data_IF_738260528530
#
_entry.id   IF_738260528530
#
_cell.length_a   1.000
_cell.length_b   1.000
_cell.length_c   1.000
_cell.angle_alpha   90.00
_cell.angle_beta   90.00
_cell.angle_gamma   90.00
#
_symmetry.space_group_name_H-M   'P 1'
#
loop_
_entity.id
_entity.type
_entity.pdbx_description
1 polymer ?
#
# COMPACT_ATOMS: atom_id res chain seq x y z
N UNK A 1 24.90 -17.28 9.07
CA UNK A 1 25.55 -17.31 7.86
C UNK A 1 25.78 -19.01 7.34
N UNK A 2 24.98 -20.11 7.45
CA UNK A 2 25.22 -21.24 6.74
C UNK A 2 24.93 -21.80 5.61
N UNK A 3 25.02 -21.97 4.24
CA UNK A 3 24.28 -21.83 3.16
C UNK A 3 24.05 -23.69 3.26
N UNK A 4 22.93 -24.13 3.03
CA UNK A 4 22.50 -25.52 2.78
C UNK A 4 22.48 -25.90 1.63
N UNK A 5 23.63 -26.56 1.30
CA UNK A 5 23.53 -27.46 -0.52
C UNK A 5 22.49 -28.49 -0.15
N UNK A 6 22.02 -28.81 -0.69
CA UNK A 6 21.29 -30.05 -1.09
C UNK A 6 22.09 -30.90 -2.50
N UNK A 7 22.51 -32.02 -1.62
CA UNK A 7 22.98 -32.80 -2.26
C UNK A 7 22.35 -34.51 -2.26
N UNK A 8 21.77 -34.39 -3.57
CA UNK A 8 21.59 -35.49 -3.75
C UNK A 8 22.42 -37.01 -4.29
N UNK A 9 22.80 -37.69 -3.94
CA UNK A 9 23.50 -39.34 -3.62
C UNK A 9 22.76 -40.48 -4.78
N UNK A 10 23.26 -40.01 -5.98
CA UNK A 10 23.19 -41.19 -6.96
C UNK A 10 24.31 -42.28 -7.31
N UNK A 11 23.93 -43.67 -6.38
CA UNK A 11 24.63 -44.77 -6.42
C UNK A 11 24.65 -45.51 -8.19
N UNK A 12 26.25 -45.50 -8.55
CA UNK A 12 26.57 -46.04 -9.64
C UNK A 12 26.88 -47.63 -9.35
N UNK A 13 26.53 -48.30 -9.84
CA UNK A 13 26.64 -50.05 -10.04
C UNK A 13 27.44 -49.88 -11.31
N UNK A 14 28.78 -50.44 -11.06
CA UNK A 14 29.70 -50.75 -12.05
C UNK A 14 29.87 -52.25 -12.75
N UNK A 15 29.83 -52.12 -14.57
CA UNK A 15 29.64 -53.29 -14.96
C UNK A 15 30.71 -52.59 -16.29
N UNK A 16 31.88 -53.04 -16.30
CA UNK A 16 32.82 -52.94 -17.47
C UNK A 16 32.18 -53.84 -18.68
N UNK A 17 32.10 -52.65 -19.52
CA UNK A 17 32.49 -53.23 -21.05
C UNK A 17 32.26 -52.18 -22.11
N UNK A 18 33.53 -51.65 -22.61
CA UNK A 18 33.97 -51.29 -24.13
C UNK A 18 33.33 -49.87 -24.47
N UNK A 19 34.15 -48.92 -24.42
CA UNK A 19 34.35 -47.91 -25.47
C UNK A 19 33.01 -47.23 -25.80
N UNK A 20 32.70 -45.86 -25.02
CA UNK A 20 31.98 -44.39 -25.45
C UNK A 20 32.20 -43.57 -24.33
N UNK A 21 33.03 -42.45 -24.24
CA UNK A 21 32.74 -41.51 -22.77
C UNK A 21 32.26 -40.77 -23.56
N UNK A 22 31.00 -40.38 -23.17
CA UNK A 22 29.71 -39.54 -23.61
C UNK A 22 30.04 -38.54 -21.84
N UNK A 23 30.54 -37.39 -22.52
CA UNK A 23 30.29 -36.32 -21.17
C UNK A 23 29.67 -35.78 -21.27
N UNK A 24 28.14 -36.40 -20.33
CA UNK A 24 27.06 -35.72 -19.71
C UNK A 24 27.53 -34.58 -18.97
N UNK A 25 27.38 -33.34 -19.82
CA UNK A 25 27.51 -31.91 -19.15
C UNK A 25 26.08 -31.95 -17.78
N UNK A 26 26.35 -32.27 -17.00
CA UNK A 26 25.11 -32.27 -16.53
C UNK A 26 25.18 -30.22 -16.12
N UNK A 27 24.38 -29.51 -17.06
CA UNK A 27 23.74 -27.81 -16.49
C UNK A 27 23.20 -28.13 -15.02
N UNK A 28 23.73 -27.27 -13.91
CA UNK A 28 23.49 -27.50 -12.84
C UNK A 28 23.05 -26.18 -13.21
N UNK A 29 21.40 -26.76 -13.15
CA UNK A 29 20.36 -25.32 -13.46
C UNK A 29 20.16 -24.92 -12.41
N UNK A 30 21.03 -23.97 -11.57
CA UNK A 30 20.86 -23.10 -9.96
C UNK A 30 19.29 -22.44 -10.13
N UNK A 31 18.47 -22.86 -9.87
CA UNK A 31 17.51 -22.22 -9.70
C UNK A 31 17.89 -21.01 -8.39
N UNK A 32 18.19 -19.77 -8.97
CA UNK A 32 17.85 -18.60 -7.96
C UNK A 32 16.81 -18.04 -8.00
N UNK A 33 16.49 -18.41 -6.29
CA UNK A 33 15.51 -17.77 -5.77
C UNK A 33 15.73 -16.82 -5.62
N UNK A 34 16.01 -15.56 -6.72
CA UNK A 34 16.31 -14.34 -6.69
C UNK A 34 14.93 -13.65 -7.24
N UNK A 35 14.55 -12.49 -6.82
CA UNK A 35 13.32 -11.41 -7.00
C UNK A 35 13.57 -11.57 -8.63
N UNK A 36 12.41 -11.57 -9.21
CA UNK A 36 12.19 -11.27 -11.00
C UNK A 36 11.84 -9.81 -10.65
N UNK A 37 12.88 -8.66 -10.66
CA UNK A 37 12.58 -7.15 -10.72
C UNK A 37 11.73 -6.82 -12.01
N UNK A 38 11.16 -5.69 -11.89
CA UNK A 38 10.56 -5.04 -12.87
C UNK A 38 11.60 -4.12 -13.08
N UNK A 39 12.08 -4.08 -14.53
CA UNK A 39 12.69 -3.33 -15.85
C UNK A 39 12.65 -2.16 -14.97
N UNK A 40 13.87 -1.08 -14.65
CA UNK A 40 13.68 0.11 -14.75
C UNK A 40 13.70 1.16 -15.77
N UNK A 41 13.71 0.63 -16.94
CA UNK A 41 14.14 1.41 -18.47
C UNK A 41 12.23 1.69 -18.77
N UNK A 42 11.58 0.86 -18.19
CA UNK A 42 10.33 0.67 -18.63
C UNK A 42 9.27 2.14 -17.66
N UNK A 43 10.34 2.61 -16.53
CA UNK A 43 10.05 3.96 -15.47
C UNK A 43 10.52 5.40 -16.30
N UNK A 44 11.52 5.09 -17.05
CA UNK A 44 12.75 6.47 -17.61
C UNK A 44 11.59 7.02 -18.74
N UNK A 45 11.78 8.33 -18.39
CA UNK A 45 10.82 9.14 -18.73
C UNK A 45 10.77 10.73 -18.27
N UNK A 46 9.72 11.32 -18.89
CA UNK A 46 9.36 12.62 -18.58
C UNK A 46 7.82 12.94 -18.18
N UNK A 47 7.66 13.52 -17.12
CA UNK A 47 5.66 14.05 -16.79
C UNK A 47 6.62 15.46 -16.69
N UNK A 48 5.67 16.15 -17.07
CA UNK A 48 5.94 17.90 -16.73
C UNK A 48 6.98 18.36 -16.56
N UNK A 49 8.21 18.04 -17.18
CA UNK A 49 9.47 18.62 -17.30
C UNK A 49 10.41 18.04 -16.29
N UNK A 50 9.50 17.16 -15.15
CA UNK A 50 10.43 16.25 -14.31
C UNK A 50 10.80 14.75 -14.55
N UNK A 51 11.92 14.01 -14.63
CA UNK A 51 12.80 13.02 -15.34
C UNK A 51 11.90 11.71 -13.79
N UNK A 52 11.36 10.75 -14.92
CA UNK A 52 10.89 9.78 -13.71
C UNK A 52 11.92 8.51 -14.28
N UNK A 53 11.89 7.83 -13.37
CA UNK A 53 12.54 6.37 -12.91
C UNK A 53 11.67 5.52 -12.20
N UNK A 54 12.56 4.21 -12.24
CA UNK A 54 12.06 3.00 -11.01
C UNK A 54 13.45 3.38 -9.94
N UNK A 55 13.79 2.97 -8.46
CA UNK A 55 14.97 2.89 -8.00
C UNK A 55 14.60 1.74 -7.04
N UNK A 56 15.72 0.57 -7.05
CA UNK A 56 15.42 -0.52 -6.15
C UNK A 56 15.95 -0.29 -5.04
N UNK A 57 15.67 -0.49 -3.75
CA UNK A 57 16.52 -0.77 -2.33
C UNK A 57 16.20 -2.58 -2.08
N UNK A 58 17.25 -2.66 -1.38
CA UNK A 58 17.23 -4.08 -0.31
C UNK A 58 18.04 -4.19 0.90
N UNK A 59 17.34 -5.43 1.72
CA UNK A 59 18.25 -5.09 3.14
C UNK A 59 18.65 -6.49 3.03
N UNK A 60 18.96 -7.00 2.22
CA UNK A 60 19.17 -8.81 1.94
C UNK A 60 18.45 -10.12 2.02
N UNK A 61 17.45 -9.70 2.90
CA UNK A 61 16.03 -10.72 3.13
C UNK A 61 14.89 -9.56 2.24
N UNK A 62 14.48 -8.56 2.12
CA UNK A 62 13.59 -7.98 1.53
C UNK A 62 14.02 -7.16 0.19
N UNK A 63 13.63 -7.21 -1.15
CA UNK A 63 13.48 -5.82 -1.88
C UNK A 63 12.37 -5.40 -2.16
N UNK A 64 12.60 -3.69 -2.29
CA UNK A 64 11.44 -2.84 -2.83
C UNK A 64 11.88 -2.22 -4.10
N UNK A 65 10.74 -2.03 -5.12
CA UNK A 65 11.24 -0.97 -6.13
C UNK A 65 9.93 0.02 -5.74
N UNK A 66 10.36 1.37 -6.36
CA UNK A 66 9.67 2.46 -6.60
C UNK A 66 9.79 3.23 -7.50
N UNK A 67 8.74 3.94 -7.94
CA UNK A 67 9.12 5.04 -8.74
C UNK A 67 9.10 6.60 -7.96
N UNK A 68 9.32 7.35 -8.69
CA UNK A 68 9.25 8.70 -8.14
C UNK A 68 7.60 9.37 -8.67
N UNK A 69 7.01 8.83 -9.56
CA UNK A 69 5.81 9.40 -9.80
C UNK A 69 4.90 8.46 -9.18
N UNK A 70 4.36 9.75 -8.23
CA UNK A 70 3.40 9.33 -7.26
C UNK A 70 4.19 9.08 -5.81
N UNK A 71 5.12 8.84 -6.23
CA UNK A 71 6.00 7.86 -4.91
C UNK A 71 5.84 6.66 -4.59
N UNK A 72 5.18 5.95 -5.88
CA UNK A 72 4.41 4.69 -5.51
C UNK A 72 5.88 3.32 -5.43
N UNK A 73 5.14 2.41 -4.78
CA UNK A 73 5.88 1.87 -4.46
C UNK A 73 5.09 0.51 -5.55
N UNK A 74 6.22 -0.12 -6.08
CA UNK A 74 5.96 -0.99 -7.78
C UNK A 74 6.20 -2.45 -7.38
N UNK A 75 7.23 -3.28 -6.32
CA UNK A 75 7.20 -4.13 -6.07
C UNK A 75 7.47 -4.26 -5.13
N UNK A 76 7.38 -4.96 -3.86
CA UNK A 76 7.59 -5.51 -2.99
C UNK A 76 8.23 -6.84 -2.50
N UNK A 77 9.47 -7.84 -2.40
CA UNK A 77 9.64 -8.84 -2.52
C UNK A 77 9.71 -9.26 -0.76
N UNK A 78 9.17 -10.54 -0.31
CA UNK A 78 9.47 -11.05 1.26
C UNK A 78 9.74 -12.13 0.73
N UNK A 79 10.94 -12.77 2.15
CA UNK A 79 10.68 -14.44 1.78
C UNK A 79 9.33 -14.70 2.38
N UNK A 80 9.22 -16.55 1.69
CA UNK A 80 7.99 -17.40 2.58
C UNK A 80 8.58 -18.28 3.20
N UNK A 81 7.44 -19.26 3.83
CA UNK A 81 8.30 -20.16 4.74
C UNK A 81 8.81 -21.09 3.98
N UNK A 82 8.78 -21.55 2.96
CA UNK A 82 9.85 -22.37 1.91
C UNK A 82 11.35 -21.59 1.44
N UNK A 83 11.70 -20.28 1.98
CA UNK A 83 12.85 -19.40 1.78
C UNK A 83 12.42 -19.15 0.38
N UNK A 84 11.77 -19.04 -0.78
CA UNK A 84 11.46 -18.60 -1.68
C UNK A 84 11.10 -16.74 -1.82
N UNK A 85 11.21 -16.22 -2.28
CA UNK A 85 10.51 -14.63 -2.71
C UNK A 85 9.25 -14.67 -2.87
N UNK A 86 8.45 -13.98 -2.21
CA UNK A 86 7.18 -13.48 -3.46
C UNK A 86 7.02 -12.03 -3.22
N UNK A 87 6.58 -11.57 -4.09
CA UNK A 87 6.10 -10.12 -4.62
C UNK A 87 4.82 -9.82 -3.97
N UNK A 88 4.24 -9.37 -2.91
CA UNK A 88 3.63 -8.95 -1.85
C UNK A 88 2.29 -7.69 -2.47
N UNK A 89 2.82 -7.22 -3.71
CA UNK A 89 2.14 -5.69 -4.14
C UNK A 89 2.02 -5.89 -5.30
N UNK A 90 0.86 -5.42 -5.92
CA UNK A 90 0.33 -5.64 -6.58
C UNK A 90 0.37 -4.21 -7.43
N UNK A 91 0.85 -4.47 -8.91
CA UNK A 91 1.92 -3.38 -9.74
C UNK A 91 1.56 -3.07 -11.12
N UNK A 92 2.23 -2.22 -11.98
CA UNK A 92 2.36 -2.29 -13.41
C UNK A 92 4.21 -2.54 -13.56
N UNK A 93 4.15 -2.67 -14.77
CA UNK A 93 5.50 -2.89 -15.18
C UNK A 93 6.18 -1.78 -15.90
N UNK A 94 5.27 -0.81 -16.58
CA UNK A 94 5.75 0.53 -16.85
C UNK A 94 5.24 1.47 -16.78
N UNK A 95 5.95 2.78 -16.62
CA UNK A 95 5.20 4.62 -16.01
C UNK A 95 4.17 4.13 -17.27
N UNK A 96 3.91 4.26 -18.45
CA UNK A 96 2.74 3.91 -19.27
C UNK A 96 1.13 3.75 -18.59
N UNK A 97 1.32 2.21 -18.33
CA UNK A 97 0.58 2.02 -17.63
C UNK A 97 0.11 2.13 -16.43
N UNK A 98 0.18 3.35 -15.39
CA UNK A 98 0.75 4.04 -14.39
C UNK A 98 -0.66 5.54 -14.32
N UNK A 99 0.47 6.08 -16.04
CA UNK A 99 -0.36 7.53 -15.98
C UNK A 99 -1.55 7.42 -17.14
N UNK A 100 -1.71 5.69 -18.14
CA UNK A 100 -3.04 5.64 -18.89
C UNK A 100 -3.47 4.67 -18.26
N UNK A 101 -3.80 4.22 -17.20
CA UNK A 101 -4.21 3.19 -16.06
C UNK A 101 -6.08 3.85 -16.41
N UNK A 102 -6.54 2.21 -16.38
CA UNK A 102 -8.06 2.00 -16.67
C UNK A 102 -8.73 1.77 -15.83
N UNK A 103 -8.48 1.84 -14.79
CA UNK A 103 -10.12 1.77 -13.40
C UNK A 103 -9.15 1.91 -12.31
N UNK A 104 -8.13 1.87 -11.59
CA UNK A 104 -7.29 2.23 -10.32
C UNK A 104 -5.89 2.96 -10.75
N UNK A 105 -6.51 4.41 -10.07
CA UNK A 105 -5.31 5.10 -9.88
C UNK A 105 -4.25 4.91 -9.06
N UNK A 106 -4.97 4.78 -7.95
CA UNK A 106 -4.68 5.06 -6.62
C UNK A 106 -3.06 3.50 -6.82
N UNK A 107 -2.82 2.60 -7.63
CA UNK A 107 -2.26 1.79 -7.16
C UNK A 107 -0.68 1.89 -6.54
N UNK A 108 -0.53 1.35 -5.57
CA UNK A 108 1.03 1.43 -4.72
C UNK A 108 1.16 3.18 -4.25
N UNK A 109 0.08 3.79 -4.58
CA UNK A 109 0.75 5.60 -4.19
C UNK A 109 0.71 6.23 -3.41
N UNK A 110 1.57 7.40 -3.00
CA UNK A 110 0.95 7.97 -1.58
C UNK A 110 -0.12 8.89 -2.37
N UNK A 111 -0.90 9.16 -1.53
CA UNK A 111 -2.19 9.81 -1.51
C UNK A 111 -2.36 10.61 -0.45
N UNK A 112 -2.85 12.01 -1.18
CA UNK A 112 -2.92 13.17 -0.54
C UNK A 112 -2.82 14.75 -1.72
N UNK A 113 -2.58 15.63 -1.02
CA UNK A 113 -2.59 16.19 0.35
C UNK A 113 -3.76 16.10 1.63
N UNK A 114 -4.80 15.13 1.46
CA UNK A 114 -5.55 14.94 2.06
C UNK A 114 -6.40 13.53 1.50
N UNK A 115 -5.70 12.64 2.44
CA UNK A 115 -5.96 10.80 1.72
C UNK A 115 -7.39 10.70 2.38
N UNK A 116 -7.98 9.80 1.74
CA UNK A 116 -9.55 9.90 1.18
C UNK A 116 -10.74 10.77 1.08
N UNK A 117 -12.08 11.21 1.77
CA UNK A 117 -12.63 12.03 1.07
C UNK A 117 -13.16 13.38 1.91
N UNK A 118 -12.80 14.11 1.27
CA UNK A 118 -13.59 15.89 1.92
C UNK A 118 -14.81 15.45 1.23
N UNK A 119 -15.91 15.62 2.36
CA UNK A 119 -16.90 15.64 1.26
C UNK A 119 -18.02 17.00 0.48
N UNK A 120 -18.39 16.83 -0.46
CA UNK A 120 -19.17 18.55 -0.63
C UNK A 120 -17.93 18.92 -1.51
N UNK A 121 -16.84 18.45 -1.65
CA UNK A 121 -15.39 19.24 -2.06
C UNK A 121 -14.85 20.71 -2.04
N UNK A 122 -15.20 20.80 -0.53
CA UNK A 122 -15.10 22.08 0.31
C UNK A 122 -14.40 21.97 1.99
N UNK A 123 -14.23 22.78 2.86
CA UNK A 123 -14.31 22.46 3.93
C UNK A 123 -14.22 23.84 4.43
N UNK A 124 -14.56 24.38 5.71
CA UNK A 124 -14.43 25.66 6.16
C UNK A 124 -13.70 25.90 7.66
N UNK A 125 -12.71 26.43 7.55
CA UNK A 125 -11.84 26.98 8.83
C UNK A 125 -11.65 28.39 9.07
N UNK A 126 -11.73 28.82 10.24
CA UNK A 126 -11.16 30.26 10.57
C UNK A 126 -12.85 31.21 10.05
N UNK A 127 -14.03 30.72 9.65
CA UNK A 127 -14.66 31.51 8.93
C UNK A 127 -15.01 31.67 7.57
N UNK A 128 -13.40 31.20 6.47
CA UNK A 128 -13.49 30.83 5.07
C UNK A 128 -13.74 29.63 4.94
N UNK A 129 -14.55 29.64 3.77
CA UNK A 129 -14.57 28.77 3.07
C UNK A 129 -13.70 27.88 1.87
N UNK A 130 -13.24 27.19 2.04
CA UNK A 130 -11.95 26.64 0.67
C UNK A 130 -12.77 25.61 -0.24
N UNK A 131 -12.49 25.90 -1.60
CA UNK A 131 -13.28 25.01 -2.31
C UNK A 131 -12.37 24.51 -3.31
N UNK A 132 -12.48 23.15 -2.92
CA UNK A 132 -11.68 21.94 -3.12
C UNK A 132 -11.74 21.48 -5.01
N UNK A 133 -11.10 20.90 -5.63
CA UNK A 133 -11.64 19.79 -7.09
C UNK A 133 -12.68 19.09 -6.90
N UNK A 134 -13.59 18.67 -7.63
CA UNK A 134 -14.29 17.72 -7.18
C UNK A 134 -14.15 16.77 -8.21
N UNK A 135 -13.35 15.97 -7.59
CA UNK A 135 -12.79 14.60 -8.48
C UNK A 135 -13.29 13.71 -8.19
N UNK A 136 -14.27 13.56 -7.35
CA UNK A 136 -15.13 12.11 -7.00
C UNK A 136 -16.46 12.41 -7.19
N UNK A 137 -17.38 11.31 -7.96
CA UNK A 137 -18.50 11.93 -8.71
C UNK A 137 -18.79 13.35 -8.80
N UNK A 138 -17.75 14.07 -8.86
CA UNK A 138 -18.57 15.64 -8.98
C UNK A 138 -19.09 16.44 -7.58
N UNK A 139 -18.82 15.65 -6.33
CA UNK A 139 -19.50 16.32 -5.42
C UNK A 139 -18.33 16.34 -4.46
N UNK A 140 -17.52 15.15 -4.35
CA UNK A 140 -16.20 15.19 -3.18
C UNK A 140 -14.85 15.85 -4.05
N UNK A 141 -13.99 15.37 -3.11
CA UNK A 141 -12.93 15.41 -3.14
C UNK A 141 -11.95 14.64 -2.61
N UNK A 142 -11.46 13.39 -3.57
CA UNK A 142 -10.96 11.85 -3.34
C UNK A 142 -9.27 11.90 -3.28
N UNK A 143 -8.36 11.65 -2.33
CA UNK A 143 -7.06 11.76 -2.56
C UNK A 143 -6.35 12.85 -3.29
N UNK A 144 -6.96 13.92 -2.35
CA UNK A 144 -6.36 15.17 -2.47
C UNK A 144 -6.56 16.06 -4.06
N UNK A 145 -7.29 15.65 -4.87
CA UNK A 145 -8.17 16.11 -6.37
C UNK A 145 -7.70 15.71 -7.39
N UNK A 146 -8.08 16.07 -8.85
CA UNK A 146 -7.28 15.73 -10.01
C UNK A 146 -6.19 15.15 -10.14
N UNK A 147 -4.89 16.10 -9.63
CA UNK A 147 -3.65 16.30 -9.42
C UNK A 147 -3.26 16.14 -7.99
N UNK A 148 -3.55 14.80 -7.30
CA UNK A 148 -3.44 14.73 -5.92
C UNK A 148 -1.62 14.22 -6.42
N UNK A 149 -1.08 13.89 -5.00
CA UNK A 149 0.41 13.22 -4.54
C UNK A 149 0.60 12.22 -5.41
N UNK A 150 -0.54 11.33 -6.00
CA UNK A 150 -0.26 10.01 -6.91
C UNK A 150 -0.05 10.44 -8.45
N UNK A 151 -0.07 11.58 -8.75
CA UNK A 151 -0.12 11.95 -10.32
C UNK A 151 1.18 13.16 -10.28
N UNK A 152 1.46 13.41 -9.02
CA UNK A 152 2.79 14.59 -9.50
C UNK A 152 4.39 13.12 -9.72
N UNK A 153 5.37 14.17 -10.20
CA UNK A 153 6.53 13.44 -10.13
C UNK A 153 7.29 13.97 -9.05
N UNK A 154 7.77 13.52 -8.02
CA UNK A 154 8.91 13.55 -6.87
C UNK A 154 10.06 13.69 -7.47
N UNK A 155 10.46 14.84 -6.37
CA UNK A 155 12.22 14.75 -6.83
C UNK A 155 13.11 14.17 -6.05
N UNK A 156 13.81 13.36 -6.51
CA UNK A 156 14.66 12.28 -6.29
C UNK A 156 15.54 12.74 -4.96
N UNK A 157 15.52 12.58 -3.94
CA UNK A 157 16.83 12.91 -2.69
C UNK A 157 17.88 12.76 -2.42
N UNK A 158 17.50 11.19 -1.97
CA UNK A 158 18.66 10.38 -2.23
C UNK A 158 18.29 8.95 -2.03
N UNK A 159 19.60 8.08 -2.20
CA UNK A 159 19.14 6.86 -1.70
C UNK A 159 20.15 6.10 -1.07
N UNK A 160 20.48 5.06 -0.35
CA UNK A 160 21.36 3.79 0.12
C UNK A 160 20.63 2.42 -0.37
N UNK A 161 21.47 1.50 0.45
CA UNK A 161 21.28 0.14 -0.38
C UNK A 161 19.81 -0.24 0.62
N UNK A 162 19.35 0.34 1.48
CA UNK A 162 18.08 0.41 2.27
C UNK A 162 16.80 1.20 2.52
N UNK A 163 17.06 2.15 2.05
CA UNK A 163 16.45 3.41 1.89
C UNK A 163 16.19 4.53 1.00
N UNK A 164 15.04 5.05 0.63
CA UNK A 164 15.03 5.92 -0.46
C UNK A 164 14.15 6.95 -0.10
N UNK A 165 14.18 8.11 -0.58
CA UNK A 165 13.67 9.42 -0.02
C UNK A 165 13.52 10.57 -1.38
N UNK A 166 12.24 11.04 -1.49
CA UNK A 166 11.54 11.39 -2.63
C UNK A 166 10.90 12.84 -1.63
N UNK A 167 11.30 13.78 -2.35
CA UNK A 167 10.50 15.39 -1.99
C UNK A 167 9.49 15.58 -2.99
N UNK A 168 8.51 16.11 -2.45
CA UNK A 168 7.26 17.34 -3.15
C UNK A 168 6.78 18.22 -2.84
N UNK A 169 6.85 18.83 -3.68
CA UNK A 169 6.22 20.64 -3.55
C UNK A 169 4.78 20.52 -3.90
N UNK A 170 4.08 20.32 -2.79
CA UNK A 170 2.26 20.89 -3.51
C UNK A 170 2.00 22.46 -3.34
N UNK A 171 2.05 22.72 -4.33
CA UNK A 171 1.94 24.61 -4.55
C UNK A 171 0.62 24.86 -3.74
N UNK A 172 0.85 26.18 -3.50
CA UNK A 172 -0.60 27.05 -2.73
C UNK A 172 -1.50 27.24 -4.20
N UNK A 173 -2.71 27.00 -3.36
CA UNK A 173 -4.20 26.86 -4.62
C UNK A 173 -3.84 25.72 -5.41
N UNK A 174 -2.74 25.00 -6.02
CA UNK A 174 -3.07 23.30 -5.87
C UNK A 174 -4.50 22.83 -5.36
N UNK A 175 -5.14 22.25 -6.34
CA UNK A 175 -6.51 21.39 -6.24
C UNK A 175 -7.83 22.51 -5.32
N UNK A 176 -6.90 23.40 -4.99
CA UNK A 176 -8.20 24.56 -3.89
C UNK A 176 -7.28 24.62 -2.51
N UNK A 177 -6.29 23.81 -2.31
CA UNK A 177 -5.95 23.44 -0.57
C UNK A 177 -4.84 25.16 -0.63
N UNK A 178 -4.61 25.83 0.38
CA UNK A 178 -4.21 27.32 0.85
C UNK A 178 -2.49 26.81 1.10
N UNK A 179 -1.22 27.61 0.54
CA UNK A 179 -0.04 27.44 1.40
C UNK A 179 0.69 26.32 0.62
N UNK A 180 1.60 26.49 0.35
CA UNK A 180 2.56 25.27 0.23
C UNK A 180 2.49 23.98 1.15
N UNK A 181 2.95 23.23 0.77
CA UNK A 181 3.29 21.95 1.31
C UNK A 181 4.42 21.13 0.94
N UNK A 182 5.56 21.48 1.44
CA UNK A 182 6.28 20.76 1.48
C UNK A 182 6.62 19.49 2.43
N UNK A 183 6.76 18.24 1.29
CA UNK A 183 7.35 17.08 1.77
C UNK A 183 8.36 16.06 1.33
N UNK A 184 9.04 15.44 2.17
CA UNK A 184 10.10 14.73 2.33
C UNK A 184 9.29 13.39 2.89
N UNK A 185 9.57 12.18 1.67
CA UNK A 185 8.96 11.03 2.15
C UNK A 185 10.37 9.79 1.82
N UNK A 186 10.06 8.98 3.25
CA UNK A 186 11.22 7.64 3.34
C UNK A 186 10.37 6.60 3.33
N UNK A 187 11.37 6.02 2.36
CA UNK A 187 10.92 4.41 2.67
C UNK A 187 12.42 3.30 2.82
N UNK A 188 12.33 2.83 4.04
CA UNK A 188 13.24 2.35 4.31
C UNK A 188 13.08 1.08 4.98
N UNK A 189 13.98 -0.37 4.53
CA UNK A 189 14.11 -1.82 4.94
C UNK A 189 14.77 -1.88 6.15
N UNK A 190 14.23 -2.51 6.88
CA UNK A 190 14.79 -2.58 8.32
C UNK A 190 15.49 -4.17 8.38
N UNK A 191 16.39 -4.80 9.59
CA UNK A 191 17.24 -6.05 9.25
C UNK A 191 15.76 -7.02 9.71
N UNK A 192 14.45 -6.65 10.30
CA UNK A 192 13.70 -7.36 11.03
C UNK A 192 12.67 -7.80 9.83
N UNK A 193 12.77 -7.41 8.95
CA UNK A 193 11.69 -7.74 7.28
C UNK A 193 10.58 -6.62 7.22
N UNK A 194 10.70 -5.22 8.27
CA UNK A 194 9.79 -4.46 8.37
C UNK A 194 10.49 -3.20 6.61
N UNK A 195 9.00 -3.08 6.31
CA UNK A 195 9.17 -2.22 5.42
C UNK A 195 8.42 -0.42 6.16
N UNK A 196 9.26 0.12 6.13
CA UNK A 196 8.95 1.35 7.09
C UNK A 196 8.55 2.74 5.80
N UNK A 197 7.89 3.16 6.45
CA UNK A 197 7.39 4.77 5.48
C UNK A 197 7.38 6.12 6.77
N UNK A 198 8.32 7.18 6.31
CA UNK A 198 7.83 8.17 7.11
C UNK A 198 7.67 9.33 6.34
N UNK A 199 6.86 10.23 6.99
CA UNK A 199 6.66 11.24 6.00
C UNK A 199 6.70 12.11 6.98
N UNK A 200 7.62 13.40 6.94
CA UNK A 200 7.86 14.83 7.20
C UNK A 200 7.30 15.95 6.25
N UNK A 201 6.47 16.74 6.61
CA UNK A 201 5.48 17.86 5.70
C UNK A 201 5.64 19.55 6.90
N UNK A 202 5.91 20.26 5.97
CA UNK A 202 6.06 21.92 6.61
C UNK A 202 5.07 22.48 5.61
N UNK A 203 3.99 23.55 6.38
CA UNK A 203 3.67 24.47 5.47
C UNK A 203 3.33 25.95 6.03
N UNK A 204 3.26 26.90 4.80
CA UNK A 204 3.22 28.30 4.83
C UNK A 204 2.07 29.04 5.46
N UNK A 205 1.10 28.40 5.08
CA UNK A 205 -0.45 27.97 5.45
C UNK A 205 -1.35 27.34 6.12
N UNK A 206 -2.28 28.14 6.95
CA UNK A 206 -3.11 26.72 7.58
C UNK A 206 -3.51 25.99 6.69
N UNK A 207 -3.96 24.61 6.31
CA UNK A 207 -4.29 23.68 6.09
C UNK A 207 -4.64 22.28 6.49
N UNK A 208 -5.13 21.62 6.00
CA UNK A 208 -5.23 20.18 6.47
C UNK A 208 -4.93 19.77 5.75
N UNK A 209 -3.85 18.07 6.22
CA UNK A 209 -2.73 17.87 6.05
C UNK A 209 -3.40 16.13 6.47
N UNK A 210 -3.47 15.17 5.56
CA UNK A 210 -3.53 14.01 5.59
C UNK A 210 -2.76 12.82 4.65
N UNK A 211 -1.65 12.31 4.88
CA UNK A 211 -1.28 11.73 3.77
C UNK A 211 -0.88 10.18 3.95
N UNK A 212 -0.90 9.57 3.19
CA UNK A 212 -0.84 7.91 3.28
C UNK A 212 -0.35 7.37 1.64
N UNK A 213 -0.12 5.80 1.87
CA UNK A 213 -0.16 4.74 1.02
C UNK A 213 -0.90 4.14 0.94
N UNK A 214 -1.04 3.71 -0.88
CA UNK A 214 -2.07 2.73 -0.98
C UNK A 214 -1.60 1.60 -1.76
N UNK A 215 -0.71 0.70 -0.88
CA UNK A 215 -0.39 -0.68 -1.59
C UNK A 215 -1.40 -1.43 -1.96
N UNK A 216 -1.21 -2.37 -2.30
CA UNK A 216 -2.42 -3.48 -2.65
C UNK A 216 -1.69 -4.36 -2.36
N UNK A 217 -1.97 -5.36 -0.95
CA UNK A 217 -1.30 -6.09 -1.01
C UNK A 217 -2.36 -7.82 -1.34
N UNK A 218 -1.42 -8.71 -1.29
CA UNK A 218 -2.09 -9.66 -1.91
C UNK A 218 -0.27 -10.76 -1.18
N UNK A 219 -0.93 -11.64 -0.32
CA UNK A 219 0.85 -11.73 0.63
C UNK A 219 0.75 -13.30 -0.22
N UNK A 220 0.36 -14.22 -0.94
CA UNK A 220 0.41 -15.07 -2.06
C UNK A 220 1.09 -14.77 -3.40
N UNK A 221 1.32 -12.77 -3.43
CA UNK A 221 1.66 -12.27 -4.80
C UNK A 221 0.59 -12.35 -5.76
N UNK A 222 0.86 -11.46 -6.67
CA UNK A 222 0.57 -11.10 -7.34
C UNK A 222 -0.64 -12.21 -8.59
N UNK A 223 -1.67 -12.42 -8.51
CA UNK A 223 -2.56 -13.12 -9.64
C UNK A 223 -2.78 -14.40 -8.54
N UNK A 224 -2.44 -14.50 -7.44
CA UNK A 224 -2.59 -16.07 -6.73
C UNK A 224 -3.93 -16.13 -6.57
N UNK A 225 -4.82 -15.19 -6.77
CA UNK A 225 -6.11 -15.48 -6.44
C UNK A 225 -6.91 -14.17 -5.18
N UNK A 226 -7.92 -15.11 -4.10
CA UNK A 226 -8.58 -14.17 -3.34
C UNK A 226 -7.90 -13.74 -2.24
N UNK A 227 -8.23 -12.69 -1.84
CA UNK A 227 -7.44 -12.55 -0.07
C UNK A 227 -8.37 -13.39 0.64
N UNK A 228 -9.94 -13.67 0.36
CA UNK A 228 -10.97 -14.12 1.31
C UNK A 228 -10.82 -15.35 2.17
N UNK A 229 -9.35 -16.20 2.10
CA UNK A 229 -9.04 -17.30 3.07
C UNK A 229 -8.16 -16.33 3.96
N UNK A 230 -7.72 -15.32 3.88
CA UNK A 230 -6.45 -14.42 4.56
C UNK A 230 -7.12 -14.72 6.30
N UNK A 231 -6.21 -14.64 6.88
CA UNK A 231 -7.05 -14.30 8.28
C UNK A 231 -6.36 -12.85 8.82
N UNK A 232 -7.62 -12.32 9.14
CA UNK A 232 -7.61 -10.82 9.03
C UNK A 232 -8.02 -10.00 10.68
N UNK A 233 -6.73 -9.79 11.64
CA UNK A 233 -7.32 -8.84 12.98
C UNK A 233 -7.14 -7.46 12.99
N UNK A 234 -8.20 -6.44 13.48
CA UNK A 234 -7.65 -4.95 13.99
C UNK A 234 -8.55 -4.82 15.17
N UNK A 235 -7.24 -3.87 15.34
CA UNK A 235 -7.29 -3.40 16.62
C UNK A 235 -8.68 -1.92 16.69
N UNK A 236 -9.07 -2.05 16.24
CA UNK A 236 -10.45 -0.99 16.54
C UNK A 236 -11.86 -1.77 17.43
N UNK A 237 -12.39 -0.81 18.43
CA UNK A 237 -13.88 -1.22 18.44
C UNK A 237 -14.83 -0.49 17.66
N UNK A 238 -14.55 0.00 16.80
CA UNK A 238 -15.61 1.00 16.07
C UNK A 238 -14.50 1.84 14.67
N UNK A 239 -15.44 1.72 13.61
CA UNK A 239 -15.79 2.11 12.71
C UNK A 239 -16.42 3.13 11.87
N UNK A 240 -15.70 3.75 10.71
CA UNK A 240 -16.85 4.98 10.10
C UNK A 240 -17.26 4.16 8.83
N UNK A 241 -18.52 4.09 9.73
CA UNK A 241 -19.95 3.95 8.29
C UNK A 241 -19.77 4.69 7.34
N UNK A 242 -20.85 4.52 6.37
CA UNK A 242 -20.93 5.36 4.83
C UNK A 242 -22.43 5.28 4.67
N UNK A 243 -23.06 6.35 4.42
CA UNK A 243 -24.05 6.45 3.72
C UNK A 243 -24.13 7.34 2.45
N UNK A 244 -24.47 6.93 1.51
CA UNK A 244 -23.76 7.31 0.01
C UNK A 244 -22.91 8.00 0.00
N UNK A 245 -21.90 9.13 -0.41
CA UNK A 245 -20.89 9.78 -0.59
C UNK A 245 -20.51 10.09 0.62
N UNK A 246 -21.10 10.25 1.88
CA UNK A 246 -21.03 10.86 3.31
C UNK A 246 -20.26 9.75 4.15
N UNK A 247 -19.72 10.36 4.83
CA UNK A 247 -19.15 9.07 6.40
C UNK A 247 -19.76 9.49 7.25
N UNK A 248 -20.87 8.52 8.49
CA UNK A 248 -21.26 9.06 9.61
C UNK A 248 -20.15 9.43 10.12
N UNK A 249 -20.64 10.62 11.03
CA UNK A 249 -19.93 11.39 11.94
C UNK A 249 -19.29 10.18 13.51
N UNK A 250 -20.82 9.82 13.36
CA UNK A 250 -20.62 9.11 14.88
C UNK A 250 -19.80 7.57 14.26
N UNK A 251 -18.88 7.54 15.02
CA UNK A 251 -18.55 5.43 15.11
C UNK A 251 -19.76 4.59 15.49
N UNK A 252 -19.22 3.82 14.41
CA UNK A 252 -20.49 2.72 14.89
C UNK A 252 -19.32 1.72 15.59
N UNK A 253 -19.93 1.34 16.39
CA UNK A 253 -19.23 -0.23 17.28
C UNK A 253 -19.06 -1.34 16.42
N UNK A 254 -17.48 -2.38 16.78
CA UNK A 254 -17.59 -3.41 16.08
C UNK A 254 -18.50 -4.44 16.23
N UNK A 255 -18.65 -4.78 17.35
CA UNK A 255 -19.36 -5.62 18.27
C UNK A 255 -20.95 -5.64 17.65
N UNK A 256 -20.85 -7.16 17.34
CA UNK A 256 -22.01 -7.62 16.53
C UNK A 256 -22.32 -7.46 14.99
N UNK A 257 -21.33 -6.69 14.24
CA UNK A 257 -21.09 -6.32 13.02
C UNK A 257 -20.20 -6.97 11.96
N UNK A 258 -19.98 -7.41 11.13
CA UNK A 258 -19.31 -7.69 9.70
C UNK A 258 -17.91 -7.26 10.02
N UNK A 259 -17.64 -6.38 11.11
CA UNK A 259 -16.79 -5.25 11.20
C UNK A 259 -15.80 -6.19 13.02
N UNK A 260 -16.02 -7.05 13.06
CA UNK A 260 -15.43 -7.34 14.60
C UNK A 260 -14.27 -8.50 14.12
N UNK A 261 -13.33 -7.69 13.95
CA UNK A 261 -12.36 -8.29 13.69
C UNK A 261 -10.92 -7.96 15.10
N UNK A 262 -11.59 -7.85 16.27
CA UNK A 262 -10.82 -7.87 17.34
C UNK A 262 -10.28 -9.07 17.90
N UNK A 263 -10.83 -10.01 17.27
CA UNK A 263 -10.45 -11.82 16.98
C UNK A 263 -10.44 -12.17 15.48
N UNK A 264 -8.83 -12.33 15.42
CA UNK A 264 -8.43 -13.05 13.92
C UNK A 264 -9.60 -14.33 13.53
N UNK A 265 -10.51 -13.73 12.43
CA UNK A 265 -10.67 -14.66 11.50
C UNK A 265 -11.07 -14.73 10.19
N UNK A 266 -11.20 -15.09 9.34
CA UNK A 266 -11.19 -15.05 8.11
C UNK A 266 -11.99 -13.95 7.32
N UNK A 267 -11.27 -13.47 6.02
CA UNK A 267 -11.61 -12.23 5.48
C UNK A 267 -13.05 -12.25 4.94
N UNK A 268 -13.23 -13.84 4.49
CA UNK A 268 -14.61 -13.89 3.31
C UNK A 268 -15.69 -13.63 4.74
N UNK A 269 -15.83 -14.01 6.17
CA UNK A 269 -16.76 -13.55 7.17
C UNK A 269 -17.55 -12.84 6.66
N UNK A 270 -16.76 -11.70 6.76
CA UNK A 270 -17.73 -9.98 6.22
C UNK A 270 -17.76 -10.15 4.97
N UNK A 271 -17.13 -10.12 3.92
CA UNK A 271 -17.41 -10.60 2.85
C UNK A 271 -18.78 -11.01 2.27
N UNK A 272 -18.82 -12.26 2.47
CA UNK A 272 -20.63 -12.98 3.05
C UNK A 272 -21.58 -12.88 3.60
N UNK A 273 -21.14 -11.60 4.35
CA UNK A 273 -22.30 -11.37 5.53
C UNK A 273 -23.36 -11.05 5.38
N UNK A 274 -23.34 -10.34 4.21
CA UNK A 274 -24.16 -9.58 3.97
C UNK A 274 -24.85 -8.12 4.39
N UNK A 275 -24.13 -7.55 5.67
CA UNK A 275 -23.64 -6.61 6.40
C UNK A 275 -24.24 -5.64 5.32
N UNK A 276 -25.18 -4.60 5.60
CA UNK A 276 -25.26 -3.56 4.94
C UNK A 276 -24.12 -2.58 4.65
N UNK A 277 -23.48 -2.28 5.34
CA UNK A 277 -22.12 -1.17 5.10
C UNK A 277 -21.04 -1.86 3.92
N UNK A 278 -20.68 -3.44 4.10
CA UNK A 278 -20.15 -4.30 3.23
C UNK A 278 -21.03 -4.30 1.93
N UNK A 279 -22.55 -4.32 1.78
CA UNK A 279 -23.16 -4.42 0.81
C UNK A 279 -23.03 -3.14 -0.36
N UNK A 280 -23.14 -2.16 0.51
CA UNK A 280 -23.00 -0.43 -0.07
C UNK A 280 -21.41 -0.45 -0.53
N UNK A 281 -20.36 -1.10 0.15
CA UNK A 281 -19.20 -0.95 -0.65
C UNK A 281 -19.37 -1.88 -1.68
N UNK A 282 -20.04 -2.51 -2.73
CA UNK A 282 -19.36 -3.40 -3.80
C UNK A 282 -19.41 -4.58 -3.27
N UNK A 283 -19.73 -4.98 -2.13
CA UNK A 283 -19.18 -6.27 -1.01
C UNK A 283 -18.35 -6.68 -0.44
N UNK A 284 -17.32 -5.13 -0.87
CA UNK A 284 -15.89 -5.51 0.42
C UNK A 284 -15.98 -4.64 1.29
N UNK A 285 -14.56 -4.09 2.16
CA UNK A 285 -14.18 -3.52 2.74
C UNK A 285 -13.81 -2.35 2.06
N UNK A 286 -14.21 -1.21 2.72
CA UNK A 286 -13.41 0.56 1.81
C UNK A 286 -13.88 1.37 3.06
N UNK A 287 -13.80 0.86 4.24
CA UNK A 287 -14.08 1.47 5.45
C UNK A 287 -12.67 2.16 6.55
N UNK A 288 -12.91 3.04 7.06
CA UNK A 288 -12.07 3.65 8.22
C UNK A 288 -12.51 3.10 9.41
N UNK A 289 -11.55 1.98 10.18
CA UNK A 289 -11.53 1.82 11.35
C UNK A 289 -10.86 3.15 12.20
N UNK A 290 -11.49 3.00 13.51
CA UNK A 290 -10.85 4.20 14.69
C UNK A 290 -9.96 2.88 15.14
N UNK A 291 -8.76 3.44 15.37
CA UNK A 291 -7.64 2.52 15.67
C UNK A 291 -7.62 2.99 17.67
N UNK A 292 -7.37 1.83 18.40
CA UNK A 292 -7.21 1.90 19.70
C UNK A 292 -6.01 2.20 20.35
N UNK A 293 -5.71 3.80 21.05
CA UNK A 293 -4.46 3.74 21.13
C UNK A 293 -3.99 5.08 20.56
N UNK A 294 -3.03 5.17 21.41
CA UNK A 294 -1.68 6.53 20.61
C UNK A 294 -0.43 5.98 20.37
N UNK A 295 -0.25 6.92 19.42
CA UNK A 295 1.49 6.83 19.54
C UNK A 295 1.68 5.43 18.20
N UNK A 296 2.81 5.23 18.35
CA UNK A 296 3.05 3.68 17.18
C UNK A 296 2.41 2.46 17.75
N UNK A 297 1.47 1.81 17.00
CA UNK A 297 0.66 0.37 18.17
C UNK A 297 0.25 0.23 16.28
N UNK A 298 0.37 -1.27 17.24
CA UNK A 298 -0.21 -2.60 16.00
C UNK A 298 -1.38 -2.14 15.40
N UNK A 299 -1.93 -1.91 14.70
CA UNK A 299 -3.38 -1.63 13.98
C UNK A 299 -3.97 -2.69 13.62
N UNK A 300 -3.39 -3.61 12.90
CA UNK A 300 -4.18 -4.66 12.16
C UNK A 300 -3.08 -5.72 11.22
N UNK A 301 -3.60 -7.00 11.16
CA UNK A 301 -2.93 -8.01 11.03
C UNK A 301 -3.64 -8.85 9.76
N UNK A 302 -2.57 -9.36 8.82
CA UNK A 302 -3.47 -10.17 8.14
C UNK A 302 -2.14 -11.75 8.02
N UNK A 303 -2.80 -12.39 7.92
CA UNK A 303 -2.11 -13.53 7.51
C UNK A 303 -2.25 -15.03 6.65
N UNK A 304 -1.39 -15.07 5.64
CA UNK A 304 -2.14 -16.10 4.43
C UNK A 304 -1.50 -17.53 5.34
N UNK A 305 -2.65 -18.21 5.30
CA UNK A 305 -2.21 -19.48 5.57
C UNK A 305 -2.21 -20.42 4.58
N UNK A 306 -1.57 -20.50 3.54
CA UNK A 306 -0.90 -21.44 3.12
C UNK A 306 0.52 -21.27 2.25
N UNK A 307 0.95 -20.22 2.61
CA UNK A 307 2.65 -19.79 2.62
C UNK A 307 3.16 -19.32 4.25
N UNK A 308 2.56 -18.76 4.88
CA UNK A 308 3.07 -18.70 6.29
C UNK A 308 3.19 -17.30 6.41
N UNK A 309 3.09 -16.45 5.26
CA UNK A 309 3.33 -14.95 5.23
C UNK A 309 2.73 -14.08 6.63
N UNK A 310 2.78 -13.52 7.21
CA UNK A 310 2.09 -12.48 8.29
C UNK A 310 2.86 -10.86 8.06
N UNK A 311 1.88 -10.34 7.59
CA UNK A 311 1.78 -8.84 7.60
C UNK A 311 1.36 -8.48 9.00
N UNK A 312 1.85 -7.38 9.74
CA UNK A 312 1.24 -6.62 10.25
C UNK A 312 1.75 -5.15 9.99
N UNK A 313 0.83 -4.33 10.42
CA UNK A 313 0.51 -2.66 9.80
C UNK A 313 0.52 -1.88 11.17
N UNK A 314 1.55 -1.75 11.60
CA UNK A 314 1.72 -0.28 13.06
C UNK A 314 1.39 1.28 12.18
N UNK A 315 1.07 2.22 12.96
CA UNK A 315 0.93 3.10 12.81
C UNK A 315 1.19 4.44 13.98
N UNK A 316 1.53 5.27 14.00
CA UNK A 316 0.82 6.57 15.14
C UNK A 316 -0.19 7.45 14.42
N UNK A 317 -1.14 6.87 13.56
CA UNK A 317 -2.38 7.17 12.93
C UNK A 317 -3.69 7.26 13.54
N UNK A 318 -4.55 7.57 13.67
CA UNK A 318 -5.63 7.23 14.86
C UNK A 318 -6.57 6.04 13.82
N UNK A 319 -6.72 6.38 12.62
CA UNK A 319 -7.50 5.68 11.46
C UNK A 319 -6.54 4.53 10.69
N UNK A 320 -7.32 3.84 10.25
CA UNK A 320 -6.62 3.03 9.38
C UNK A 320 -8.19 2.58 8.44
N UNK A 321 -7.98 2.67 6.85
CA UNK A 321 -8.75 3.03 5.59
C UNK A 321 -8.26 1.22 5.36
N UNK A 322 -9.42 0.32 5.69
CA UNK A 322 -9.20 -1.28 4.49
C UNK A 322 -9.72 -1.04 3.42
N UNK A 323 -9.59 -1.68 2.65
CA UNK A 323 -9.58 -1.54 1.14
C UNK A 323 -9.36 -3.08 0.64
N UNK A 324 -10.79 -3.59 0.09
CA UNK A 324 -10.70 -5.13 -0.49
C UNK A 324 -10.45 -5.74 -1.72
N UNK A 325 -10.19 -4.44 -2.01
CA UNK A 325 -9.89 -4.37 -4.16
C UNK A 325 -10.61 -5.04 -4.95
N UNK A 326 -12.38 -4.87 -4.26
CA UNK A 326 -13.82 -5.25 -4.85
C UNK A 326 -14.06 -4.61 -5.96
N UNK A 327 -13.22 -4.04 -6.68
CA UNK A 327 -13.52 -3.16 -8.27
C UNK A 327 -12.58 -3.36 -8.90
N UNK A 328 -11.96 -4.48 -8.88
CA UNK A 328 -11.09 -5.14 -9.45
C UNK A 328 -11.75 -6.25 -10.55
N UNK A 329 -11.78 -6.50 -11.94
CA UNK A 329 -12.77 -7.22 -12.75
C UNK A 329 -12.08 -8.46 -13.13
N UNK A 330 -10.51 -8.42 -12.77
CA UNK A 330 -10.23 -9.54 -13.79
C UNK A 330 -9.73 -9.41 -14.94
N UNK A 331 -10.05 -8.41 -15.79
CA UNK A 331 -9.93 -7.75 -17.29
C UNK A 331 -8.05 -6.82 -16.84
N UNK A 332 -7.84 -6.39 -15.85
CA UNK A 332 -6.87 -5.55 -15.56
C UNK A 332 -5.48 -6.73 -15.46
N UNK A 333 -4.58 -6.10 -16.09
CA UNK A 333 -3.56 -6.57 -15.62
C UNK A 333 -2.43 -6.07 -15.02
N UNK A 334 -1.66 -6.84 -13.84
CA UNK A 334 -0.95 -6.28 -13.59
C UNK A 334 0.88 -6.10 -13.87
N UNK A 335 1.60 -6.94 -12.80
CA UNK A 335 2.87 -7.03 -13.16
C UNK A 335 2.67 -8.02 -14.33
N UNK A 336 4.11 -8.36 -15.26
CA UNK A 336 4.06 -9.72 -16.31
C UNK A 336 2.99 -10.29 -16.50
N UNK A 337 1.41 -9.64 -16.82
CA UNK A 337 0.74 -9.17 -17.41
C UNK A 337 -0.70 -10.12 -17.12
N UNK A 338 0.03 -10.69 -15.33
CA UNK A 338 -1.08 -11.27 -14.35
C UNK A 338 -2.05 -10.53 -14.08
N UNK A 339 -3.27 -11.38 -13.98
CA UNK A 339 -4.57 -10.87 -14.24
C UNK A 339 -4.63 -9.93 -12.28
N UNK A 340 -5.58 -8.89 -12.65
CA UNK A 340 -5.85 -8.41 -11.04
C UNK A 340 -7.79 -8.65 -10.82
N UNK A 341 -7.80 -10.02 -9.99
CA UNK A 341 -8.77 -10.09 -9.55
C UNK A 341 -9.72 -9.59 -8.79
N UNK A 342 -11.20 -9.49 -8.58
CA UNK A 342 -12.02 -8.73 -7.54
C UNK A 342 -11.68 -9.74 -6.01
N UNK A 343 -10.93 -9.21 -4.90
CA UNK A 343 -10.95 -9.26 -3.99
C UNK A 343 -9.38 -9.95 -3.68
N UNK A 344 -8.40 -9.73 -4.76
CA UNK A 344 -7.05 -10.29 -4.77
C UNK A 344 -6.23 -9.51 -4.24
N UNK A 345 -6.56 -8.65 -3.30
CA UNK A 345 -6.17 -7.83 -2.61
C UNK A 345 -6.56 -6.77 -1.62
N UNK A 346 -5.61 -6.74 -0.46
CA UNK A 346 -5.94 -5.77 0.59
C UNK A 346 -5.07 -4.53 0.98
N UNK A 347 -5.94 -3.67 0.47
CA UNK A 347 -4.97 -2.30 1.28
C UNK A 347 -5.27 -1.78 3.13
N UNK A 348 -4.08 -1.58 3.29
CA UNK A 348 -4.25 -1.02 4.56
C UNK A 348 -3.57 0.60 4.27
N UNK A 349 -4.36 1.84 4.35
CA UNK A 349 -4.25 3.42 4.79
C UNK A 349 -4.05 3.67 5.77
N UNK A 350 -3.34 3.83 6.87
CA UNK A 350 -2.57 3.92 7.98
C UNK A 350 -2.82 5.98 8.34
N UNK A 351 -3.98 6.58 7.77
CA UNK A 351 -4.84 7.76 7.87
C UNK A 351 -5.26 8.68 9.17
N UNK A 352 -4.96 9.90 8.99
CA UNK A 352 -6.25 10.30 9.86
C UNK A 352 -7.98 10.17 9.23
N UNK A 353 -9.00 10.33 10.11
CA UNK A 353 -10.27 9.80 9.39
C UNK A 353 -10.86 10.43 8.29
N UNK A 354 -11.53 9.84 7.29
CA UNK A 354 -12.12 11.04 6.10
C UNK A 354 -13.10 12.24 6.62
N UNK A 355 -12.93 12.86 5.86
CA UNK A 355 -13.70 14.30 6.22
C UNK A 355 -13.23 14.88 7.13
N UNK A 356 -12.23 14.84 7.97
CA UNK A 356 -12.04 15.34 9.36
C UNK A 356 -11.97 16.65 9.44
N UNK A 357 -11.50 17.85 8.30
CA UNK A 357 -11.70 19.05 8.10
C UNK A 357 -13.24 19.67 8.17
N UNK A 358 -13.77 18.77 7.61
CA UNK A 358 -16.40 19.07 7.91
C UNK A 358 -16.27 18.90 9.38
N UNK A 359 -15.56 17.62 9.82
CA UNK A 359 -16.06 17.32 11.15
C UNK A 359 -15.67 17.68 12.93
N UNK A 360 -15.70 18.13 13.40
CA UNK A 360 -15.01 19.54 14.53
C UNK A 360 -15.08 17.84 15.89
N UNK A 361 -15.27 16.95 15.81
CA UNK A 361 -15.43 15.57 16.77
C UNK A 361 -14.18 14.38 16.54
N UNK A 362 -13.96 14.63 15.06
CA UNK A 362 -12.61 13.80 14.27
C UNK A 362 -11.17 14.46 14.87
N UNK A 363 -10.75 13.76 14.83
CA UNK A 363 -9.05 13.93 15.14
C UNK A 363 -8.35 15.15 14.32
N UNK A 364 -8.19 16.43 14.99
CA UNK A 364 -7.48 17.38 14.18
C UNK A 364 -6.85 17.78 13.06
N UNK A 365 -7.29 17.50 11.45
CA UNK A 365 -6.29 17.64 10.58
C UNK A 365 -5.34 18.88 10.00
N UNK A 366 -5.37 19.53 10.73
CA UNK A 366 -4.89 21.21 10.34
C UNK A 366 -3.66 21.19 11.09
N UNK A 367 -2.43 21.92 9.75
CA UNK A 367 -1.32 21.88 9.81
C UNK A 367 -1.09 23.27 10.14
N UNK A 368 -0.15 23.86 10.59
CA UNK A 368 -0.31 24.96 11.39
C UNK A 368 1.35 25.73 10.79
N UNK A 369 1.30 27.23 10.43
CA UNK A 369 2.66 27.25 9.92
C UNK A 369 3.58 27.22 11.48
N UNK A 370 4.99 26.61 10.97
CA UNK A 370 5.80 26.70 11.73
C UNK A 370 5.83 25.18 12.68
N UNK A 371 4.53 24.74 12.87
CA UNK A 371 4.25 22.94 12.56
C UNK A 371 5.35 22.15 11.94
N UNK A 372 5.33 20.89 12.32
CA UNK A 372 5.95 19.81 11.66
C UNK A 372 5.04 18.66 11.58
N UNK A 373 4.32 18.09 10.12
CA UNK A 373 3.54 17.08 10.31
C UNK A 373 4.73 15.98 10.34
N UNK A 374 4.27 15.13 10.83
CA UNK A 374 4.59 13.57 10.64
C UNK A 374 3.86 12.60 11.12
N UNK A 375 4.12 11.81 10.52
CA UNK A 375 3.41 10.15 10.36
C UNK A 375 4.49 8.96 9.57
N UNK A 376 4.44 7.89 10.93
CA UNK A 376 4.77 7.04 10.71
C UNK A 376 3.83 5.76 10.33
N UNK A 377 4.56 4.80 9.44
CA UNK A 377 3.81 3.36 9.14
C UNK A 377 4.90 2.71 8.72
N UNK A 378 4.50 1.43 9.42
CA UNK A 378 5.75 0.00 8.86
C UNK A 378 4.66 -0.91 8.77
N UNK A 379 5.47 -1.29 7.42
CA UNK A 379 4.40 -2.88 7.44
C UNK A 379 5.48 -4.25 7.63
N UNK A 380 5.59 -4.88 8.73
CA UNK A 380 6.28 -6.14 8.90
C UNK A 380 5.83 -7.26 8.82
N UNK A 381 6.74 -8.21 8.36
CA UNK A 381 6.25 -9.20 7.79
C UNK A 381 7.24 -10.22 8.43
N UNK A 382 6.15 -11.46 9.18
CA UNK A 382 7.33 -12.82 9.35
C UNK A 382 6.28 -13.88 8.87
N UNK A 383 7.27 -14.88 9.18
CA UNK A 383 6.69 -16.30 8.53
C UNK A 383 6.35 -17.10 10.13
N UNK A 384 4.85 -17.66 9.99
CA UNK A 384 4.38 -18.17 10.68
C UNK A 384 4.58 -19.50 10.78
N UNK A 385 5.26 -20.26 11.80
CA UNK A 385 5.14 -21.70 12.16
C UNK A 385 3.95 -22.60 11.77
#
# INVERSE_FOLDING_TARGET
MKRIKCLLHSFAAFLFTGIAASFFVQTLVSCSNDPVLVNPEGFAGSIGGKETGLWTISNGDMVLQATNYGGRVVSLWVPEGNGEMVDVVLGHGTLDEYVNYRRERFLGAVVGPVANRIVGASYSHDGRTYRLSANHNGTGTLHGGFRGLDSVVWDFVSQTDSSLTFHCLHPDGAEGFPGNLDILMTYTLTSDCTWKIDYLATTDAVRPVNISNHPYFNLGGEGSGTCGDYVLWVNADSFLGTDGPDVIETPILVEGTAFDYRTPHLVRDALESGDPQIVRSNGGFDHNFCINGEGMREAASLYNPSNGILLSVWTDQPGLQLYSGQWWTGEERGKNGKSLDRFGSFTFETQNWPDAPNKPSFPNPFLEPGETYTHHCEYRFRIME
#
